data_IF_185340394780
#
_entry.id   IF_185340394780
#
_cell.length_a   1.000
_cell.length_b   1.000
_cell.length_c   1.000
_cell.angle_alpha   90.00
_cell.angle_beta   90.00
_cell.angle_gamma   90.00
#
_symmetry.space_group_name_H-M   'P 1'
#
loop_
_entity.id
_entity.type
_entity.pdbx_description
1 polymer ?
#
# COMPACT_ATOMS: atom_id res chain seq x y z
N UNK A 1 10.84 -6.59 12.43
CA UNK A 1 10.37 -5.07 12.54
C UNK A 1 12.23 -4.87 12.07
N UNK A 2 12.08 -3.92 10.56
CA UNK A 2 13.50 -4.15 9.74
C UNK A 2 14.54 -2.65 10.85
N UNK A 3 14.03 -1.93 11.31
CA UNK A 3 14.47 -0.94 12.19
C UNK A 3 14.68 -0.86 13.42
N UNK A 4 15.53 -0.64 14.39
CA UNK A 4 16.02 -0.62 15.45
C UNK A 4 15.46 0.97 16.17
N UNK A 5 14.39 1.78 16.14
CA UNK A 5 13.96 2.88 16.06
C UNK A 5 14.77 3.73 16.98
N UNK A 6 15.30 3.31 18.29
CA UNK A 6 16.11 4.31 19.34
C UNK A 6 17.55 4.65 18.30
N UNK A 7 18.07 3.26 17.84
CA UNK A 7 19.06 3.43 17.27
C UNK A 7 19.28 4.29 15.85
N UNK A 8 18.28 4.13 15.19
CA UNK A 8 17.79 4.94 14.15
C UNK A 8 17.70 6.73 14.38
N UNK A 9 17.11 6.98 15.33
CA UNK A 9 16.77 8.38 15.73
C UNK A 9 17.96 8.94 16.48
N UNK A 10 18.98 8.44 17.24
CA UNK A 10 20.40 8.65 17.66
C UNK A 10 21.10 8.69 16.24
N UNK A 11 20.94 7.94 15.52
CA UNK A 11 21.49 8.25 14.05
C UNK A 11 21.27 9.50 13.23
N UNK A 12 19.74 9.61 13.37
CA UNK A 12 19.41 10.78 12.78
C UNK A 12 19.81 11.81 13.31
N UNK A 13 19.70 12.09 14.67
CA UNK A 13 20.18 13.00 15.81
C UNK A 13 22.05 13.76 15.41
N UNK A 14 22.66 12.39 15.35
CA UNK A 14 24.19 12.84 14.86
C UNK A 14 24.35 13.38 13.49
N UNK A 15 23.35 12.91 12.39
CA UNK A 15 23.92 13.18 11.41
C UNK A 15 23.08 14.66 10.56
N UNK A 16 22.07 14.73 11.17
CA UNK A 16 21.35 15.98 11.25
C UNK A 16 21.75 17.31 11.57
N UNK A 17 21.85 18.25 10.68
CA UNK A 17 22.24 19.59 10.79
C UNK A 17 20.85 20.42 11.89
N UNK A 18 21.08 21.51 12.75
CA UNK A 18 20.22 21.85 12.92
C UNK A 18 19.50 22.55 12.48
N UNK A 19 17.91 22.36 11.94
CA UNK A 19 16.84 22.88 11.26
C UNK A 19 16.73 21.66 9.86
N UNK A 20 17.65 20.19 9.80
CA UNK A 20 17.42 19.63 9.15
C UNK A 20 16.13 18.36 9.55
N UNK A 21 15.75 17.91 8.39
CA UNK A 21 14.41 17.50 8.36
C UNK A 21 14.48 15.70 8.30
N UNK A 22 13.74 14.80 9.04
CA UNK A 22 13.67 13.78 8.52
C UNK A 22 12.00 13.62 8.59
N UNK A 23 12.21 12.70 7.25
CA UNK A 23 10.41 12.49 6.39
C UNK A 23 10.50 10.82 6.44
N UNK A 24 9.03 10.24 7.40
CA UNK A 24 8.86 9.29 6.67
C UNK A 24 7.70 8.93 6.42
N UNK A 25 7.58 7.98 5.39
CA UNK A 25 6.38 7.96 4.78
C UNK A 25 5.91 6.72 4.28
N UNK A 26 4.68 6.80 3.88
CA UNK A 26 3.95 5.19 3.21
C UNK A 26 3.08 5.33 2.62
N UNK A 27 2.22 4.40 1.64
CA UNK A 27 1.31 4.64 1.35
C UNK A 27 0.05 3.96 1.92
N UNK A 28 -0.91 3.49 1.88
CA UNK A 28 -2.26 2.58 1.90
C UNK A 28 -2.58 1.47 1.05
N UNK A 29 -2.26 0.61 0.89
CA UNK A 29 -2.05 -0.58 0.33
C UNK A 29 -3.47 -1.41 0.49
N UNK A 30 -4.14 -0.20 0.67
CA UNK A 30 -5.96 -1.14 1.11
C UNK A 30 -7.27 -0.11 -0.21
N UNK A 31 -6.65 1.33 -0.17
CA UNK A 31 -7.33 1.86 -1.06
C UNK A 31 -6.58 2.45 -2.35
N UNK A 32 -7.11 1.59 -3.75
CA UNK A 32 -6.93 1.91 -5.15
C UNK A 32 -8.47 2.74 -5.47
N UNK A 33 -8.10 3.76 -6.10
CA UNK A 33 -9.35 4.47 -6.61
C UNK A 33 -9.00 4.98 -8.18
N UNK A 34 -9.72 4.34 -9.45
CA UNK A 34 -9.46 4.35 -10.52
C UNK A 34 -10.16 5.90 -10.76
N UNK A 35 -9.35 6.77 -11.73
CA UNK A 35 -9.63 8.37 -11.94
C UNK A 35 -10.32 8.74 -12.62
N UNK A 36 -9.91 7.92 -14.33
CA UNK A 36 -10.18 8.22 -15.53
C UNK A 36 -10.96 6.86 -15.93
N UNK A 37 -12.01 6.56 -16.05
CA UNK A 37 -12.98 5.77 -16.51
C UNK A 37 -14.32 5.45 -16.75
N UNK A 38 -15.32 5.23 -17.07
CA UNK A 38 -16.51 5.10 -16.69
C UNK A 38 -17.23 4.06 -15.78
N UNK A 39 -16.09 3.10 -15.83
CA UNK A 39 -16.51 2.13 -14.49
C UNK A 39 -15.88 2.19 -13.39
N UNK A 40 -15.20 3.56 -13.09
CA UNK A 40 -14.14 3.37 -11.92
C UNK A 40 -14.31 2.98 -10.92
N UNK A 41 -15.83 3.45 -10.67
CA UNK A 41 -16.20 2.83 -9.53
C UNK A 41 -15.97 1.21 -9.23
N UNK A 42 -17.11 0.27 -9.96
CA UNK A 42 -16.65 -0.99 -10.53
C UNK A 42 -15.33 -2.17 -10.24
N UNK A 43 -14.31 -0.84 -10.90
CA UNK A 43 -12.67 -0.98 -11.03
C UNK A 43 -12.19 -1.25 -9.80
N UNK A 44 -12.88 0.21 -8.95
CA UNK A 44 -11.90 -0.05 -7.63
C UNK A 44 -12.36 -0.83 -6.74
N UNK A 45 -13.27 -1.06 -6.75
CA UNK A 45 -13.90 -2.29 -5.62
C UNK A 45 -13.74 -3.31 -5.96
N UNK A 46 -13.04 -3.95 -7.51
CA UNK A 46 -12.52 -5.47 -8.09
C UNK A 46 -11.00 -4.98 -7.57
N UNK A 47 -10.61 -4.23 -7.36
CA UNK A 47 -9.25 -3.71 -7.22
C UNK A 47 -8.98 -4.03 -5.56
N UNK A 48 -9.50 -3.00 -4.92
CA UNK A 48 -9.49 -3.45 -2.86
C UNK A 48 -9.83 -4.37 -2.71
N UNK A 49 -10.88 -5.53 -3.17
CA UNK A 49 -11.18 -6.63 -3.16
C UNK A 49 -10.19 -7.56 -3.15
N UNK A 50 -8.75 -7.06 -3.89
CA UNK A 50 -7.56 -8.19 -3.52
C UNK A 50 -6.85 -8.20 -2.39
N UNK A 51 -6.39 -7.22 -1.84
CA UNK A 51 -5.39 -7.05 -1.10
C UNK A 51 -6.12 -6.87 0.58
N UNK A 52 -7.72 -6.59 0.45
CA UNK A 52 -8.40 -7.07 2.01
C UNK A 52 -8.58 -8.74 2.02
N UNK A 53 -9.53 -9.01 0.94
CA UNK A 53 -9.30 -10.95 1.01
C UNK A 53 -8.09 -11.71 1.28
N UNK A 54 -6.98 -11.11 0.76
CA UNK A 54 -5.49 -11.83 1.35
C UNK A 54 -5.42 -11.38 2.51
N UNK A 55 -5.84 -10.21 3.12
CA UNK A 55 -5.48 -9.70 4.74
C UNK A 55 -6.15 -10.33 5.67
N UNK A 56 -7.74 -10.64 5.20
CA UNK A 56 -8.54 -11.23 6.01
C UNK A 56 -8.04 -12.94 6.78
N UNK A 57 -7.86 -13.20 5.46
CA UNK A 57 -7.22 -14.97 4.92
C UNK A 57 -6.07 -15.37 6.35
N UNK A 58 -5.48 -14.48 6.42
CA UNK A 58 -4.01 -14.71 7.03
C UNK A 58 -4.80 -14.95 8.93
N UNK A 59 -4.34 -15.74 9.64
CA UNK A 59 -4.43 -15.93 10.65
C UNK A 59 -3.16 -14.91 11.28
N UNK A 60 -3.63 -13.64 11.98
CA UNK A 60 -3.03 -12.27 12.20
C UNK A 60 -1.65 -12.81 12.75
N UNK A 61 -1.30 -14.03 13.48
CA UNK A 61 -0.29 -14.48 14.20
C UNK A 61 1.43 -14.68 12.94
N UNK A 62 0.58 -14.94 11.50
CA UNK A 62 1.82 -15.42 11.17
C UNK A 62 1.87 -14.39 9.96
N UNK A 63 1.23 -13.49 9.79
CA UNK A 63 1.34 -11.89 9.24
C UNK A 63 1.51 -10.77 10.32
N UNK A 64 1.91 -10.89 10.98
CA UNK A 64 2.15 -9.75 12.30
C UNK A 64 3.20 -8.50 11.83
N UNK A 65 4.11 -9.03 10.90
CA UNK A 65 5.11 -7.76 10.42
C UNK A 65 4.25 -7.12 9.04
N UNK A 66 3.65 -7.05 8.42
CA UNK A 66 3.12 -6.29 7.40
C UNK A 66 1.65 -6.13 7.46
N UNK A 67 1.23 -6.46 8.43
CA UNK A 67 -0.33 -6.07 8.89
C UNK A 67 0.42 -4.68 9.81
N UNK A 68 1.27 -4.88 11.06
CA UNK A 68 1.38 -4.17 12.03
C UNK A 68 2.30 -2.96 11.37
N UNK A 69 2.90 -3.06 10.13
CA UNK A 69 3.24 -2.05 9.56
C UNK A 69 2.18 -0.80 8.91
N UNK A 70 1.66 -2.00 8.15
CA UNK A 70 0.39 -0.59 7.73
C UNK A 70 -0.34 -0.61 8.53
N UNK A 71 -1.08 -0.93 9.77
CA UNK A 71 -1.41 -0.31 11.13
C UNK A 71 -1.05 0.22 12.33
N UNK A 72 0.27 0.44 12.32
CA UNK A 72 1.50 1.38 12.89
C UNK A 72 1.51 2.56 12.12
N UNK A 73 1.97 2.20 11.14
CA UNK A 73 2.09 3.93 10.31
C UNK A 73 1.01 4.40 9.68
N UNK A 74 -0.11 3.57 9.38
CA UNK A 74 -1.08 4.12 8.68
C UNK A 74 -2.07 4.92 10.18
N UNK A 75 -1.75 4.15 10.89
CA UNK A 75 -2.56 4.98 12.42
C UNK A 75 -1.68 5.67 13.98
N UNK A 76 -2.24 6.76 13.91
CA UNK A 76 -1.06 7.69 14.52
C UNK A 76 -0.37 7.62 15.77
N UNK A 77 0.16 6.90 15.75
CA UNK A 77 1.08 6.60 17.22
C UNK A 77 2.67 6.16 16.61
N UNK A 78 3.31 6.63 15.69
CA UNK A 78 4.29 6.47 15.08
C UNK A 78 4.80 7.78 15.42
N UNK A 79 5.44 7.93 16.88
CA UNK A 79 5.97 9.31 17.36
C UNK A 79 7.45 9.14 16.52
N UNK A 80 8.02 10.35 16.15
CA UNK A 80 9.31 10.95 15.68
C UNK A 80 9.60 11.83 16.95
N UNK A 81 10.86 11.59 17.27
CA UNK A 81 11.48 12.15 18.58
C UNK A 81 11.36 13.94 18.46
N UNK A 82 11.20 14.04 17.42
CA UNK A 82 11.37 15.79 17.07
C UNK A 82 10.08 16.50 18.13
N UNK A 83 10.25 17.56 18.55
CA UNK A 83 9.41 18.67 18.94
C UNK A 83 8.46 19.09 18.05
N UNK A 84 9.34 19.79 16.95
CA UNK A 84 8.86 20.61 16.13
C UNK A 84 8.18 19.11 15.03
N UNK A 85 6.93 19.03 14.36
CA UNK A 85 6.97 17.71 13.64
C UNK A 85 5.38 17.96 13.40
N UNK A 86 4.80 17.47 11.84
CA UNK A 86 3.77 17.65 10.93
C UNK A 86 3.46 16.24 10.31
N UNK A 87 2.74 15.72 10.73
CA UNK A 87 1.89 14.72 9.55
C UNK A 87 1.44 15.42 8.54
N UNK A 88 0.97 14.73 7.21
CA UNK A 88 0.55 15.57 6.25
C UNK A 88 -0.05 14.14 5.20
N UNK A 89 -1.51 14.22 5.68
CA UNK A 89 -2.89 12.90 5.20
C UNK A 89 -3.21 13.63 3.64
N UNK A 90 -4.10 12.61 3.47
CA UNK A 90 -4.86 13.13 1.62
C UNK A 90 -3.64 13.37 0.71
N UNK A 91 -2.73 13.06 0.16
CA UNK A 91 -1.65 12.25 -0.34
C UNK A 91 -1.73 11.75 -1.60
N UNK A 92 -2.54 11.94 -2.32
CA UNK A 92 -2.60 10.94 -3.63
C UNK A 92 -1.69 10.88 -4.27
N UNK A 93 -0.89 9.68 -4.50
CA UNK A 93 0.34 9.53 -5.62
C UNK A 93 -1.10 8.81 -6.84
N UNK A 94 -0.80 9.73 -8.09
CA UNK A 94 -1.07 8.82 -9.36
C UNK A 94 -0.31 8.31 -10.15
N UNK A 95 -0.64 6.53 -10.65
CA UNK A 95 -0.18 5.44 -11.12
C UNK A 95 -0.71 5.42 -12.20
N UNK A 96 0.45 5.54 -13.22
CA UNK A 96 -0.54 5.07 -14.65
C UNK A 96 0.62 3.38 -14.53
N UNK A 97 -0.44 2.37 -14.81
CA UNK A 97 -0.40 1.44 -15.28
C UNK A 97 -0.98 0.29 -15.96
N UNK A 98 -1.37 -0.89 -16.15
CA UNK A 98 -1.89 -2.01 -16.92
C UNK A 98 -2.64 -2.60 -15.85
N UNK A 99 -3.84 -3.58 -16.34
CA UNK A 99 -4.15 -4.36 -15.65
C UNK A 99 -3.40 -5.43 -15.16
N UNK A 100 -2.48 -6.18 -16.23
CA UNK A 100 -1.90 -6.88 -15.38
C UNK A 100 -0.46 -6.31 -14.90
N UNK A 101 -0.01 -4.98 -14.98
CA UNK A 101 0.30 -4.23 -14.09
C UNK A 101 0.58 -4.16 -13.20
N UNK A 102 -1.36 -3.76 -12.47
CA UNK A 102 -1.95 -3.51 -11.26
C UNK A 102 -1.56 -5.25 -10.26
N UNK A 103 -2.08 -6.42 -11.19
CA UNK A 103 -2.13 -7.65 -10.56
C UNK A 103 -0.42 -8.07 -10.23
N UNK A 104 0.66 -7.42 -11.27
CA UNK A 104 1.92 -7.62 -10.72
C UNK A 104 1.66 -6.91 -9.12
N UNK A 105 2.06 -6.22 -9.26
CA UNK A 105 2.32 -5.25 -8.11
C UNK A 105 1.49 -5.48 -6.77
N UNK A 106 0.79 -6.27 -6.84
CA UNK A 106 -0.13 -7.14 -5.68
C UNK A 106 0.51 -8.46 -5.22
N UNK A 107 0.85 -9.00 -6.76
CA UNK A 107 1.74 -10.32 -6.05
C UNK A 107 3.10 -9.55 -5.77
N UNK A 108 3.67 -8.60 -5.91
CA UNK A 108 4.54 -8.07 -4.89
C UNK A 108 4.38 -8.05 -3.57
N UNK A 109 3.21 -7.86 -3.13
CA UNK A 109 3.48 -7.87 -1.65
C UNK A 109 3.42 -9.53 -1.24
N UNK A 110 4.03 -9.72 -0.03
CA UNK A 110 4.37 -10.25 0.02
C UNK A 110 2.61 -11.71 1.68
N UNK A 111 1.83 -10.78 1.72
CA UNK A 111 0.76 -11.25 1.89
C UNK A 111 -0.18 -11.88 0.83
N UNK A 112 -0.27 -11.15 -0.25
CA UNK A 112 -1.23 -11.26 -1.34
C UNK A 112 -0.63 -12.94 -2.08
N UNK A 113 0.69 -12.64 -2.61
CA UNK A 113 1.56 -13.69 -2.62
C UNK A 113 1.15 -15.02 -2.19
N UNK A 114 1.23 -14.70 -0.61
CA UNK A 114 1.04 -15.96 0.25
C UNK A 114 -0.13 -16.56 0.28
N UNK A 115 -1.59 -15.62 0.46
CA UNK A 115 -2.50 -16.38 -0.09
C UNK A 115 -2.85 -16.68 -0.96
N UNK A 116 -2.51 -16.19 -2.51
CA UNK A 116 -2.67 -17.09 -3.76
C UNK A 116 -2.07 -18.43 -3.86
N UNK A 117 -1.15 -18.32 -3.74
CA UNK A 117 -0.21 -19.36 -3.17
C UNK A 117 -0.98 -20.64 -2.31
N UNK A 118 -1.70 -20.18 -1.43
CA UNK A 118 -1.69 -21.22 -0.28
C UNK A 118 -2.66 -22.24 -0.60
N UNK A 119 -3.44 -22.19 -1.53
CA UNK A 119 -4.20 -23.60 -2.43
C UNK A 119 -4.72 -23.52 -3.78
N UNK A 120 -5.18 -24.07 -4.19
CA UNK A 120 -5.33 -24.20 -6.02
C UNK A 120 -7.17 -23.39 -5.69
N UNK A 121 -7.84 -23.09 -4.77
CA UNK A 121 -8.94 -22.45 -4.96
C UNK A 121 -8.65 -20.65 -4.87
N UNK A 122 -7.41 -20.40 -3.88
CA UNK A 122 -7.46 -19.38 -4.40
C UNK A 122 -6.45 -18.81 -5.25
N UNK A 123 -5.84 -19.39 -5.91
CA UNK A 123 -5.15 -19.13 -7.46
C UNK A 123 -6.45 -19.31 -8.29
N UNK A 124 -7.45 -20.08 -8.38
CA UNK A 124 -8.68 -19.71 -8.89
C UNK A 124 -9.09 -18.58 -9.17
N UNK A 125 -9.23 -17.87 -7.70
CA UNK A 125 -9.96 -16.73 -7.28
C UNK A 125 -9.06 -15.68 -8.17
N UNK A 126 -8.01 -16.01 -7.83
CA UNK A 126 -7.00 -14.95 -8.58
C UNK A 126 -6.95 -14.26 -9.60
N UNK A 127 -7.28 -15.39 -10.23
CA UNK A 127 -7.20 -15.76 -12.25
C UNK A 127 -8.70 -15.10 -12.24
N UNK A 128 -9.96 -15.14 -11.76
CA UNK A 128 -11.10 -14.75 -11.95
C UNK A 128 -10.91 -13.38 -11.46
N UNK A 129 -10.51 -12.18 -10.55
CA UNK A 129 -9.72 -11.03 -10.05
C UNK A 129 -9.59 -10.58 -11.73
N UNK A 130 -8.39 -10.93 -12.44
CA UNK A 130 -7.95 -10.52 -13.94
C UNK A 130 -9.73 -10.48 -14.72
N UNK A 131 -9.75 -11.91 -14.92
CA UNK A 131 -10.99 -11.61 -15.63
C UNK A 131 -12.38 -10.58 -15.57
N UNK A 132 -12.54 -10.50 -13.83
CA UNK A 132 -13.62 -9.49 -13.41
C UNK A 132 -13.38 -7.94 -13.95
N UNK A 133 -11.60 -7.89 -13.73
CA UNK A 133 -11.14 -6.63 -14.06
C UNK A 133 -11.00 -6.35 -15.79
N UNK A 134 -10.93 -7.04 -16.47
CA UNK A 134 -11.29 -6.69 -17.78
C UNK A 134 -12.70 -6.88 -18.09
N UNK A 135 -13.19 -7.56 -17.92
CA UNK A 135 -14.94 -7.31 -17.92
C UNK A 135 -15.20 -5.60 -17.39
N UNK A 136 -14.81 -5.58 -16.24
CA UNK A 136 -15.34 -4.10 -15.89
C UNK A 136 -14.72 -3.06 -16.59
N UNK A 137 -13.69 -3.06 -17.18
CA UNK A 137 -12.47 -2.32 -18.11
C UNK A 137 -13.67 -2.33 -19.70
N UNK A 138 -13.87 -3.90 -19.76
CA UNK A 138 -14.36 -3.47 -21.52
C UNK A 138 -13.08 -3.92 -22.44
N UNK A 139 -12.33 -4.67 -21.96
CA UNK A 139 -11.51 -4.96 -22.97
C UNK A 139 -11.13 -6.52 -22.85
N UNK A 140 -10.30 -7.04 -23.49
CA UNK A 140 -9.49 -8.63 -23.79
C UNK A 140 -8.59 -8.13 -23.37
N UNK A 141 -7.51 -7.01 -23.83
CA UNK A 141 -5.77 -6.92 -23.55
C UNK A 141 -5.50 -6.37 -22.10
N UNK A 142 -4.86 -7.54 -21.48
CA UNK A 142 -4.63 -7.47 -20.24
C UNK A 142 -3.33 -6.25 -19.74
N UNK A 143 -3.32 -5.24 -21.20
CA UNK A 143 -2.29 -4.26 -21.20
C UNK A 143 -2.90 -3.20 -21.29
N UNK A 144 -4.06 -3.46 -21.30
CA UNK A 144 -5.15 -2.00 -21.57
C UNK A 144 -4.58 -1.04 -20.47
N UNK A 145 -4.18 0.24 -20.61
CA UNK A 145 -3.78 1.17 -19.90
C UNK A 145 -5.02 1.33 -18.02
N UNK A 146 -4.13 1.87 -17.35
CA UNK A 146 -5.19 1.77 -15.93
C UNK A 146 -4.45 2.66 -15.45
N UNK A 147 -5.31 3.91 -14.78
CA UNK A 147 -4.79 5.18 -14.07
C UNK A 147 -5.62 4.84 -12.58
N UNK A 148 -4.51 4.97 -11.68
CA UNK A 148 -5.68 4.84 -10.32
C UNK A 148 -4.80 5.74 -9.56
N UNK A 149 -5.62 6.22 -8.13
CA UNK A 149 -4.41 6.89 -7.19
C UNK A 149 -4.41 5.70 -5.96
N UNK A 150 -3.23 5.95 -4.99
CA UNK A 150 -3.23 5.34 -3.81
C UNK A 150 -2.61 6.44 -2.85
N UNK A 151 -3.15 6.44 -1.81
CA UNK A 151 -3.64 7.47 -0.64
C UNK A 151 -1.57 7.38 0.03
N UNK A 152 -1.03 8.45 -0.04
CA UNK A 152 0.10 8.30 0.54
C UNK A 152 -0.03 9.41 2.02
N UNK A 153 0.66 9.07 3.32
CA UNK A 153 0.31 10.07 4.14
C UNK A 153 1.99 10.29 4.49
N UNK A 154 2.61 11.47 4.74
CA UNK A 154 4.21 11.86 5.62
C UNK A 154 3.97 12.10 6.76
N UNK A 155 4.82 11.94 7.60
CA UNK A 155 5.46 12.25 8.98
C UNK A 155 6.87 12.68 9.22
N UNK A 156 6.63 14.46 9.01
CA UNK A 156 7.99 15.04 9.03
C UNK A 156 8.01 15.37 10.98
N UNK A 157 9.81 15.28 10.92
CA UNK A 157 10.31 15.87 12.12
C UNK A 157 11.59 16.99 12.00
N UNK A 158 11.78 18.20 11.98
CA UNK A 158 12.95 18.85 12.27
C UNK A 158 13.85 18.92 13.44
N UNK A 159 14.60 18.61 13.44
CA UNK A 159 15.82 19.07 14.35
C UNK A 159 15.83 20.29 14.55
N UNK A 160 15.74 20.70 16.10
CA UNK A 160 16.15 21.69 16.56
C UNK A 160 17.84 22.27 16.44
#
# INVERSE_FOLDING_TARGET
MFLDHEKFYRECDRVLVPGGVIAAFTYDCQEHRVVEHPNAEKLSRIMNEIPEKASSAQDLESSEYSMIIIKKYTYPNIQIPYTDRKRIDNVYMTIDSTIVGFLKLCLSASFVRNYVNSCNENMAWWRSCEERLMDAYGTADPKAPLTYQMEVFMLLGRKS
#
